data_IF_717384998427
#
_entry.id   IF_717384998427
#
_cell.length_a   1.000
_cell.length_b   1.000
_cell.length_c   1.000
_cell.angle_alpha   90.00
_cell.angle_beta   90.00
_cell.angle_gamma   90.00
#
_symmetry.space_group_name_H-M   'P 1'
#
loop_
_entity.id
_entity.type
_entity.pdbx_description
1 polymer ?
#
# COMPACT_ATOMS: atom_id res chain seq x y z
N UNK A 1 2.28 -19.06 1.42
CA UNK A 1 0.96 -18.61 1.85
C UNK A 1 0.50 -17.36 1.09
N UNK A 2 -0.42 -17.44 0.69
CA UNK A 2 -0.29 -16.08 -0.22
C UNK A 2 -1.37 -15.62 0.94
N UNK A 3 -1.09 -14.48 0.58
CA UNK A 3 -1.73 -13.01 2.08
C UNK A 3 -2.71 -12.98 1.18
N UNK A 4 -4.14 -12.69 1.72
CA UNK A 4 -5.05 -12.73 0.67
C UNK A 4 -4.84 -10.95 0.79
N UNK A 5 -4.16 -10.66 -0.53
CA UNK A 5 -4.49 -8.97 -0.78
C UNK A 5 -5.32 -7.92 -1.02
N UNK A 6 -5.85 -7.32 -0.25
CA UNK A 6 -6.98 -6.68 -1.05
C UNK A 6 -7.07 -5.28 -1.94
N UNK A 7 -6.26 -5.68 -2.57
CA UNK A 7 -6.01 -5.29 -4.38
C UNK A 7 -4.64 -5.98 -4.96
N UNK A 8 -4.78 -6.78 -5.64
CA UNK A 8 -3.52 -7.55 -6.24
C UNK A 8 -3.38 -7.14 -7.35
N UNK A 9 -2.60 -5.17 -7.27
CA UNK A 9 -2.13 -4.48 -7.94
C UNK A 9 -0.64 -5.03 -8.55
N UNK A 10 -0.51 -6.08 -8.47
CA UNK A 10 0.94 -6.96 -9.08
C UNK A 10 1.88 -7.05 -7.62
N UNK A 11 1.57 -8.55 -7.07
CA UNK A 11 1.80 -8.85 -5.43
C UNK A 11 3.46 -8.89 -5.41
N UNK A 12 4.26 -8.86 -5.71
CA UNK A 12 5.92 -8.91 -5.30
C UNK A 12 6.44 -8.31 -5.01
N UNK A 13 6.57 -7.06 -5.73
CA UNK A 13 7.45 -5.80 -4.95
C UNK A 13 6.42 -4.33 -3.73
N UNK A 14 5.41 -5.09 -3.80
CA UNK A 14 4.58 -4.03 -3.02
C UNK A 14 5.02 -4.74 -1.75
N UNK A 15 4.88 -3.19 -0.96
CA UNK A 15 5.42 -3.30 0.84
C UNK A 15 6.34 -3.73 1.14
N UNK A 16 7.73 -3.93 0.22
CA UNK A 16 9.22 -4.34 0.18
C UNK A 16 9.63 -3.69 1.33
N UNK A 17 9.37 -1.99 1.22
CA UNK A 17 9.97 -1.21 2.27
C UNK A 17 9.24 -1.45 3.68
N UNK A 18 7.96 -1.59 3.75
CA UNK A 18 7.33 -1.77 5.04
C UNK A 18 7.76 -3.44 5.22
N UNK A 19 8.14 -4.47 4.58
CA UNK A 19 8.36 -5.98 4.90
C UNK A 19 9.83 -5.70 5.58
N UNK A 20 10.58 -4.40 5.26
CA UNK A 20 12.34 -4.20 5.41
C UNK A 20 12.09 -3.45 6.29
N UNK A 21 11.21 -2.46 6.73
CA UNK A 21 11.45 -1.63 8.23
C UNK A 21 10.59 -2.63 9.37
N UNK A 22 9.83 -3.51 9.14
CA UNK A 22 9.00 -4.19 10.23
C UNK A 22 10.19 -5.64 10.89
N UNK A 23 10.74 -5.71 10.14
CA UNK A 23 11.74 -7.01 10.51
C UNK A 23 12.95 -6.52 10.70
N UNK A 24 13.39 -5.48 10.65
CA UNK A 24 14.12 -4.36 11.25
C UNK A 24 14.37 -3.94 13.35
N UNK A 25 14.73 -4.25 14.06
CA UNK A 25 14.76 -4.15 15.53
C UNK A 25 15.12 -2.95 15.69
N UNK A 26 15.89 -2.55 15.05
CA UNK A 26 15.99 -1.03 15.25
C UNK A 26 15.43 -0.06 14.94
N UNK A 27 14.41 -0.52 13.91
CA UNK A 27 13.56 0.38 13.23
C UNK A 27 12.66 1.51 14.15
N UNK A 28 12.53 2.77 13.91
CA UNK A 28 11.89 3.32 14.83
C UNK A 28 10.21 3.15 14.16
N UNK A 29 9.44 3.65 15.07
CA UNK A 29 7.86 3.33 14.47
C UNK A 29 7.64 4.26 13.21
N UNK A 30 7.93 5.32 13.80
CA UNK A 30 8.19 6.65 12.74
C UNK A 30 8.53 6.20 11.35
N UNK A 31 9.59 5.26 11.21
CA UNK A 31 10.32 4.96 10.12
C UNK A 31 9.76 3.47 9.21
N UNK A 32 8.85 3.09 10.22
CA UNK A 32 8.11 1.76 9.24
C UNK A 32 6.91 2.96 8.50
N UNK A 33 6.09 3.47 9.33
CA UNK A 33 4.73 5.01 8.91
C UNK A 33 5.43 5.23 7.85
N UNK A 34 6.79 5.84 7.93
CA UNK A 34 7.31 6.63 6.44
C UNK A 34 7.30 5.41 5.40
N UNK A 35 8.21 3.93 5.53
CA UNK A 35 8.24 3.07 4.49
C UNK A 35 6.68 3.19 4.32
N UNK A 36 5.37 2.57 5.06
CA UNK A 36 4.19 2.26 4.97
C UNK A 36 3.66 3.55 3.45
N UNK A 37 3.50 4.63 3.89
CA UNK A 37 3.10 5.87 3.29
C UNK A 37 4.05 6.23 2.45
N UNK A 38 5.38 5.36 1.50
CA UNK A 38 5.87 5.30 0.25
C UNK A 38 5.54 4.35 -0.42
N UNK A 39 5.12 3.45 0.57
CA UNK A 39 4.24 1.88 -0.21
C UNK A 39 3.15 2.48 -0.92
N UNK A 40 2.59 3.00 -0.03
CA UNK A 40 0.84 3.46 -0.33
C UNK A 40 0.88 4.28 -1.76
N UNK A 41 1.94 5.19 -1.78
CA UNK A 41 2.02 6.12 -2.71
C UNK A 41 2.41 5.31 -4.01
N UNK A 42 3.31 4.54 -3.57
CA UNK A 42 2.94 3.65 -5.03
C UNK A 42 1.90 3.16 -5.71
N UNK A 43 1.35 2.57 -4.41
CA UNK A 43 -0.21 1.85 -4.83
C UNK A 43 -1.18 3.06 -5.45
N UNK A 44 -1.47 4.16 -4.93
CA UNK A 44 -2.21 5.51 -5.80
C UNK A 44 -1.66 5.75 -7.41
N UNK A 45 0.08 5.39 -7.41
CA UNK A 45 0.41 5.73 -9.03
C UNK A 45 0.12 4.15 -9.78
N UNK A 46 -0.40 3.16 -9.18
CA UNK A 46 -0.49 2.30 -10.00
C UNK A 46 -1.64 1.61 -9.88
N UNK A 47 -2.65 2.41 -8.99
CA UNK A 47 -3.90 2.15 -9.64
C UNK A 47 -4.38 2.95 -10.58
N UNK A 48 -3.70 4.16 -10.70
CA UNK A 48 -4.69 4.91 -12.08
C UNK A 48 -3.80 4.02 -13.31
N UNK A 49 -2.87 3.50 -13.42
CA UNK A 49 -2.91 2.15 -14.20
C UNK A 49 -3.59 1.29 -14.68
N UNK A 50 -3.76 0.34 -13.66
CA UNK A 50 -4.46 -0.36 -13.50
C UNK A 50 -6.55 -0.10 -14.31
N UNK A 51 -6.71 0.81 -13.74
CA UNK A 51 -8.45 1.44 -14.23
C UNK A 51 -8.24 1.89 -15.26
N UNK A 52 -7.04 2.49 -15.99
CA UNK A 52 -6.86 2.42 -17.43
C UNK A 52 -7.09 1.08 -18.58
N UNK A 53 -6.08 0.35 -17.67
CA UNK A 53 -6.33 -0.96 -18.78
C UNK A 53 -7.12 -1.76 -18.50
N UNK A 54 -7.52 -2.15 -16.98
CA UNK A 54 -8.97 -3.07 -16.84
C UNK A 54 -10.35 -2.48 -17.19
N UNK A 55 -11.28 -3.35 -17.43
CA UNK A 55 -12.85 -2.83 -17.52
C UNK A 55 -13.53 -1.64 -17.33
N UNK A 56 -13.98 -0.94 -17.70
CA UNK A 56 -14.75 0.32 -16.85
C UNK A 56 -15.22 0.62 -15.62
N UNK A 57 -14.91 0.81 -14.27
CA UNK A 57 -15.61 0.66 -13.08
C UNK A 57 -16.73 1.40 -13.21
N UNK A 58 -17.24 1.91 -14.35
CA UNK A 58 -18.57 2.91 -14.46
C UNK A 58 -19.41 1.56 -14.61
N UNK A 59 -19.23 0.28 -15.74
CA UNK A 59 -19.84 -0.47 -15.43
C UNK A 59 -20.54 -1.20 -14.11
N UNK A 60 -20.20 -1.11 -13.14
CA UNK A 60 -20.52 -1.43 -11.74
C UNK A 60 -22.17 -0.58 -11.48
N UNK A 61 -21.95 0.52 -11.61
CA UNK A 61 -22.88 1.68 -11.24
C UNK A 61 -23.94 1.68 -12.34
N UNK A 62 -23.42 1.41 -13.74
CA UNK A 62 -24.53 0.66 -14.76
C UNK A 62 -25.37 -0.37 -14.65
N UNK A 63 -25.41 -1.43 -13.70
CA UNK A 63 -25.56 -2.23 -13.53
C UNK A 63 -26.25 -2.16 -12.79
N UNK A 64 -27.27 -1.12 -11.75
CA UNK A 64 -27.97 -0.78 -11.43
C UNK A 64 -29.28 -1.25 -11.74
N UNK A 65 -29.64 -2.69 -10.47
CA UNK A 65 -30.68 -3.35 -10.79
C UNK A 65 -30.51 -4.68 -11.17
N UNK A 66 -29.60 -5.15 -11.28
CA UNK A 66 -29.07 -6.70 -11.70
C UNK A 66 -29.02 -7.46 -10.57
N UNK A 67 -29.68 -8.85 -10.97
CA UNK A 67 -29.67 -9.91 -9.86
C UNK A 67 -28.23 -10.06 -9.17
N UNK A 68 -27.72 -10.42 -8.29
CA UNK A 68 -26.60 -10.60 -7.36
C UNK A 68 -25.28 -11.15 -7.89
N UNK A 69 -25.73 -12.33 -8.97
CA UNK A 69 -24.94 -13.08 -10.28
C UNK A 69 -24.73 -12.29 -11.26
N UNK A 70 -25.18 -11.72 -11.38
CA UNK A 70 -24.81 -10.52 -12.73
C UNK A 70 -23.97 -9.67 -12.02
N UNK A 71 -23.62 -9.14 -11.06
CA UNK A 71 -22.38 -8.06 -10.64
C UNK A 71 -21.20 -9.23 -10.14
N UNK A 72 -21.43 -9.83 -9.84
CA UNK A 72 -20.63 -11.14 -9.67
C UNK A 72 -19.86 -11.41 -10.85
N UNK A 73 -20.48 -11.59 -11.82
CA UNK A 73 -20.15 -12.23 -13.52
C UNK A 73 -19.19 -11.29 -14.05
N UNK A 74 -19.87 -9.98 -13.45
CA UNK A 74 -18.66 -8.19 -13.75
C UNK A 74 -17.56 -8.17 -12.99
N UNK A 75 -17.71 -8.00 -12.01
CA UNK A 75 -16.54 -8.75 -10.75
C UNK A 75 -15.41 -9.50 -11.43
N UNK A 76 -15.83 -10.71 -11.47
CA UNK A 76 -15.15 -11.40 -12.52
C UNK A 76 -14.40 -11.09 -13.70
N UNK A 77 -14.94 -10.43 -14.42
CA UNK A 77 -14.04 -9.72 -15.51
C UNK A 77 -12.71 -8.81 -15.51
N UNK A 78 -13.19 -8.16 -14.02
CA UNK A 78 -11.84 -7.12 -13.87
C UNK A 78 -10.51 -8.28 -13.54
N UNK A 79 -9.36 -7.57 -13.96
CA UNK A 79 -7.68 -8.04 -13.52
C UNK A 79 -7.95 -7.50 -11.76
N UNK A 80 -8.27 -6.37 -11.48
CA UNK A 80 -8.67 -6.37 -10.01
C UNK A 80 -10.16 -6.66 -9.25
N UNK A 81 -10.33 -7.81 -8.85
CA UNK A 81 -11.46 -8.22 -8.48
C UNK A 81 -11.55 -7.79 -7.16
N UNK A 82 -10.63 -7.80 -6.09
CA UNK A 82 -10.35 -6.90 -5.14
C UNK A 82 -11.24 -5.23 -5.07
N UNK A 83 -10.72 -4.47 -5.66
CA UNK A 83 -11.28 -3.71 -6.12
C UNK A 83 -12.42 -3.03 -6.68
N UNK A 84 -12.70 -4.21 -7.52
CA UNK A 84 -14.34 -3.93 -7.85
C UNK A 84 -15.10 -4.23 -6.90
N UNK A 85 -14.98 -5.39 -6.02
CA UNK A 85 -15.54 -5.81 -5.26
C UNK A 85 -15.81 -4.53 -4.03
N UNK A 86 -14.43 -4.08 -3.52
CA UNK A 86 -14.85 -2.59 -2.61
C UNK A 86 -15.34 -1.52 -3.33
N UNK A 87 -15.95 -1.25 -4.24
CA UNK A 87 -16.21 -0.41 -5.24
C UNK A 87 -18.13 -0.73 -5.24
N UNK A 88 -18.25 -2.05 -5.52
CA UNK A 88 -19.83 -2.78 -5.11
C UNK A 88 -19.99 -2.65 -3.57
N UNK A 89 -18.99 -2.48 -2.75
CA UNK A 89 -19.41 -2.47 -1.07
C UNK A 89 -19.64 -1.51 -0.89
N UNK A 90 -18.72 -0.46 -1.43
CA UNK A 90 -19.17 1.30 -1.21
C UNK A 90 -20.28 1.90 -2.12
N UNK A 91 -20.72 1.21 -2.87
CA UNK A 91 -22.20 1.30 -3.65
C UNK A 91 -23.62 0.98 -2.50
N UNK A 92 -22.82 -0.53 -1.89
CA UNK A 92 -24.27 -1.04 -1.44
C UNK A 92 -24.27 -0.21 0.26
N UNK A 93 -23.19 0.45 0.80
CA UNK A 93 -23.41 0.88 1.87
C UNK A 93 -23.52 2.27 1.85
N UNK A 94 -23.78 3.04 0.51
CA UNK A 94 -23.81 4.43 0.22
C UNK A 94 -25.35 4.56 0.06
N UNK A 95 -26.00 3.35 -0.82
CA UNK A 95 -27.26 3.21 -1.92
C UNK A 95 -27.91 4.19 -2.84
N UNK A 96 -26.33 4.76 -3.13
CA UNK A 96 -26.06 5.55 -4.52
C UNK A 96 -25.63 4.89 -5.61
N UNK A 97 -26.28 5.68 -6.83
CA UNK A 97 -25.75 5.76 -8.38
C UNK A 97 -24.31 6.77 -8.33
N UNK A 98 -24.44 8.08 -6.88
CA UNK A 98 -23.70 8.99 -7.57
C UNK A 98 -22.68 8.58 -8.03
N UNK A 99 -21.37 8.49 -9.02
CA UNK A 99 -19.93 8.08 -8.75
C UNK A 99 -19.13 9.36 -8.03
N UNK A 100 -19.17 10.44 -6.94
CA UNK A 100 -18.80 10.97 -6.29
C UNK A 100 -19.33 10.17 -4.59
N UNK A 101 -20.20 9.83 -4.88
CA UNK A 101 -20.59 9.55 -3.17
C UNK A 101 -19.99 7.80 -3.18
N UNK A 102 -20.16 7.42 -4.18
CA UNK A 102 -19.55 5.80 -4.28
C UNK A 102 -18.02 5.89 -3.89
N UNK A 103 -17.04 7.28 -4.93
CA UNK A 103 -16.10 7.45 -5.16
C UNK A 103 -15.30 7.84 -3.14
N UNK A 104 -16.03 8.59 -2.40
CA UNK A 104 -15.53 8.77 -1.64
C UNK A 104 -15.68 7.96 -0.40
N UNK A 105 -17.04 6.81 -0.48
CA UNK A 105 -16.97 5.67 0.65
C UNK A 105 -16.19 4.45 0.36
N UNK A 106 -15.92 4.37 -1.12
CA UNK A 106 -14.49 3.59 -1.90
C UNK A 106 -13.22 4.09 -1.35
N UNK A 107 -12.73 5.31 -1.09
CA UNK A 107 -11.75 5.77 -0.47
C UNK A 107 -11.41 5.27 0.80
N UNK A 108 -12.23 5.66 1.30
CA UNK A 108 -12.66 5.37 2.83
C UNK A 108 -12.68 4.37 3.40
N UNK A 109 -13.11 2.54 2.70
CA UNK A 109 -13.25 1.90 2.88
C UNK A 109 -11.73 1.22 2.38
N UNK A 110 -10.81 1.30 1.35
CA UNK A 110 -9.82 0.97 0.75
C UNK A 110 -8.51 1.90 1.54
N UNK A 111 -8.52 2.66 2.27
CA UNK A 111 -7.59 3.32 3.17
C UNK A 111 -7.86 2.56 4.84
N UNK A 112 -9.29 2.14 5.37
CA UNK A 112 -9.26 1.30 6.51
C UNK A 112 -9.15 0.05 6.11
N UNK A 113 -8.92 -0.69 5.40
CA UNK A 113 -8.98 -2.23 4.75
C UNK A 113 -6.79 -1.98 4.66
N UNK A 114 -6.39 -1.18 4.57
CA UNK A 114 -5.24 -0.90 4.24
C UNK A 114 -4.48 -1.16 5.46
N UNK A 115 -4.98 0.25 6.58
CA UNK A 115 -4.40 -0.05 7.67
C UNK A 115 -4.66 -1.09 8.86
N UNK A 116 -5.93 -1.34 8.45
CA UNK A 116 -6.23 -3.10 8.63
C UNK A 116 -5.35 -4.55 8.30
N UNK A 117 -4.70 -4.33 7.41
CA UNK A 117 -3.89 -4.92 6.92
C UNK A 117 -2.41 -4.44 7.07
N UNK A 118 -1.76 -3.43 7.42
CA UNK A 118 -1.12 -2.92 8.21
C UNK A 118 -0.72 -3.53 9.41
N UNK A 119 -1.97 -3.35 10.19
CA UNK A 119 -1.60 -4.07 11.77
C UNK A 119 -1.90 -5.34 11.99
N UNK A 120 -2.43 -6.17 10.89
CA UNK A 120 -2.38 -7.62 10.81
C UNK A 120 -0.77 -7.95 10.58
N UNK A 121 0.14 -7.90 9.53
CA UNK A 121 1.57 -7.86 9.23
C UNK A 121 2.33 -7.16 10.27
N UNK A 122 2.25 -6.09 11.43
CA UNK A 122 2.62 -5.47 12.37
C UNK A 122 2.45 -6.77 13.20
N UNK A 123 1.79 -7.55 13.70
CA UNK A 123 1.30 -8.36 14.31
C UNK A 123 1.58 -9.93 14.25
N UNK A 124 2.13 -9.86 13.31
CA UNK A 124 3.42 -11.30 13.18
C UNK A 124 4.43 -10.80 13.30
N UNK A 125 4.99 -9.84 13.91
CA UNK A 125 6.52 -9.47 14.16
C UNK A 125 6.10 -9.19 15.81
N UNK A 126 7.33 -10.47 16.75
CA UNK A 126 7.41 -10.14 18.32
C UNK A 126 7.28 -8.97 18.49
N UNK A 127 7.97 -8.09 18.53
CA UNK A 127 7.87 -6.65 18.95
C UNK A 127 6.48 -5.60 18.86
N UNK A 128 5.69 -6.30 18.36
CA UNK A 128 4.33 -5.48 17.55
C UNK A 128 3.30 -6.25 18.37
N UNK A 129 3.56 -7.16 19.50
CA UNK A 129 3.19 -8.11 20.07
C UNK A 129 2.37 -6.98 21.54
N UNK A 130 3.32 -6.23 21.91
CA UNK A 130 2.91 -4.87 22.79
C UNK A 130 1.99 -4.01 22.03
N UNK A 131 0.73 -4.25 22.85
CA UNK A 131 -0.78 -3.17 22.20
C UNK A 131 -0.27 -1.67 22.61
N UNK A 132 0.90 -1.12 23.03
CA UNK A 132 0.66 0.51 23.14
C UNK A 132 1.83 0.60 21.80
N UNK A 133 2.43 -0.18 21.43
CA UNK A 133 3.37 0.11 20.53
C UNK A 133 2.93 -0.10 18.91
N UNK A 134 1.99 -1.69 18.85
CA UNK A 134 0.34 -1.46 17.87
C UNK A 134 -0.60 -0.49 17.96
N UNK A 135 -0.79 -0.01 18.58
CA UNK A 135 -1.72 1.36 18.82
C UNK A 135 -1.06 2.53 18.22
N UNK A 136 0.05 2.91 18.65
CA UNK A 136 1.18 4.03 18.13
C UNK A 136 1.36 3.81 16.64
N UNK A 137 1.87 2.47 16.11
CA UNK A 137 1.87 2.35 14.57
C UNK A 137 0.60 2.38 14.02
N UNK A 138 -0.68 2.20 14.45
CA UNK A 138 -1.82 1.84 13.57
C UNK A 138 -2.15 3.83 13.83
N UNK A 139 -2.01 4.19 14.63
CA UNK A 139 -2.37 5.81 15.08
C UNK A 139 -1.36 6.90 13.72
N UNK A 140 0.02 6.09 13.65
CA UNK A 140 0.72 6.61 12.95
C UNK A 140 0.14 6.79 11.05
N UNK A 141 -0.14 5.09 11.30
CA UNK A 141 -0.16 4.53 9.88
C UNK A 141 -1.82 5.22 9.08
N UNK A 142 -2.36 5.34 9.89
CA UNK A 142 -3.68 5.93 9.58
C UNK A 142 -3.68 7.40 9.26
N UNK A 143 -2.66 8.10 10.20
CA UNK A 143 -2.15 9.68 9.96
C UNK A 143 -1.51 10.06 8.75
N UNK A 144 -0.91 9.21 8.08
CA UNK A 144 -0.07 8.69 7.34
C UNK A 144 -0.74 8.07 5.56
N UNK A 145 -1.57 7.46 6.13
CA UNK A 145 -2.98 7.27 4.87
C UNK A 145 -4.17 8.14 4.64
N UNK A 146 -4.50 8.71 5.33
CA UNK A 146 -5.49 9.75 5.78
C UNK A 146 -4.91 10.77 4.49
N UNK A 147 -4.24 10.98 4.56
CA UNK A 147 -3.42 12.07 3.53
C UNK A 147 -3.80 11.89 2.14
N UNK A 148 -3.64 10.67 1.59
CA UNK A 148 -4.19 10.34 0.38
C UNK A 148 -5.34 10.27 -0.07
N UNK A 149 -6.27 10.24 0.94
CA UNK A 149 -7.98 10.09 1.07
C UNK A 149 -8.56 10.52 -0.38
N UNK A 150 -8.14 12.05 -0.71
CA UNK A 150 -8.79 13.31 -1.44
C UNK A 150 -7.89 12.14 -2.81
N UNK A 151 -6.77 11.69 -2.64
CA UNK A 151 -6.18 11.37 -4.40
C UNK A 151 -6.99 10.27 -4.63
N UNK A 152 -7.37 9.52 -3.96
CA UNK A 152 -7.65 8.28 -4.18
C UNK A 152 -9.27 8.48 -4.53
N UNK A 153 -9.90 9.04 -3.71
CA UNK A 153 -11.24 9.77 -4.08
C UNK A 153 -11.33 10.49 -5.67
N UNK A 154 -10.21 11.45 -5.85
CA UNK A 154 -10.49 11.81 -7.00
C UNK A 154 -10.12 10.89 -8.28
N UNK A 155 -9.02 10.03 -8.31
CA UNK A 155 -8.98 8.74 -8.58
C UNK A 155 -9.79 7.80 -9.20
N UNK A 156 -10.94 7.19 -8.07
CA UNK A 156 -11.87 6.06 -8.30
C UNK A 156 -13.04 7.36 -8.87
N UNK A 157 -13.40 8.52 -8.52
CA UNK A 157 -14.73 9.06 -9.21
C UNK A 157 -14.50 9.31 -10.96
N UNK A 158 -13.11 10.02 -10.85
CA UNK A 158 -12.95 10.04 -12.50
C UNK A 158 -13.16 8.36 -13.53
N UNK A 159 -12.67 7.25 -12.38
CA UNK A 159 -12.57 5.99 -12.99
C UNK A 159 -14.24 6.08 -13.18
N UNK A 160 -14.86 5.88 -12.44
CA UNK A 160 -16.96 5.55 -12.11
C UNK A 160 -17.31 6.95 -12.84
N UNK A 161 -16.88 7.65 -13.39
CA UNK A 161 -17.30 8.67 -14.76
C UNK A 161 -17.23 8.31 -15.73
N UNK A 162 -16.65 7.20 -16.12
CA UNK A 162 -15.94 6.66 -17.84
C UNK A 162 -14.63 8.31 -17.99
N UNK A 163 -14.41 9.11 -17.04
CA UNK A 163 -13.71 9.86 -17.22
C UNK A 163 -12.00 8.60 -16.98
N UNK A 164 -10.51 9.52 -17.97
CA UNK A 164 -9.46 9.19 -17.77
C UNK A 164 -9.19 9.35 -16.21
N UNK A 165 -8.73 8.06 -15.80
CA UNK A 165 -8.34 8.08 -14.49
C UNK A 165 -7.34 9.77 -14.52
N UNK A 166 -7.36 10.59 -12.90
CA UNK A 166 -6.55 11.30 -12.70
C UNK A 166 -5.68 11.10 -12.21
N UNK A 167 -3.96 11.24 -13.13
CA UNK A 167 -2.72 11.54 -12.96
C UNK A 167 -2.85 11.09 -11.06
N UNK A 168 -2.03 10.28 -10.81
CA UNK A 168 -1.36 10.71 -9.34
C UNK A 168 -0.20 11.11 -9.34
N UNK A 169 0.11 12.79 -8.55
CA UNK A 169 0.55 13.26 -8.25
C UNK A 169 1.99 12.80 -7.31
N UNK A 170 2.81 12.11 -7.72
CA UNK A 170 3.29 11.37 -6.22
C UNK A 170 3.95 13.19 -5.50
N UNK A 171 4.42 12.88 -3.96
CA UNK A 171 4.24 13.39 -3.17
C UNK A 171 6.09 13.29 -2.97
N UNK A 172 6.81 13.69 -3.58
CA UNK A 172 8.38 13.50 -3.50
C UNK A 172 8.38 13.66 -2.33
N UNK A 173 8.38 12.75 -1.27
CA UNK A 173 9.05 12.28 -0.09
C UNK A 173 10.95 12.63 -0.38
N UNK A 174 10.89 13.79 0.31
CA UNK A 174 12.48 14.25 -0.52
C UNK A 174 12.68 13.29 0.14
N UNK A 175 13.68 12.69 -0.64
CA UNK A 175 14.87 11.58 -0.08
C UNK A 175 16.01 12.70 0.93
N UNK A 176 15.74 12.41 2.05
CA UNK A 176 16.28 12.93 2.92
C UNK A 176 17.95 12.87 1.98
N UNK A 177 18.43 14.33 1.22
CA UNK A 177 19.86 14.21 0.70
C UNK A 177 20.79 14.04 2.09
N UNK A 178 21.18 12.54 2.25
CA UNK A 178 22.32 12.85 3.00
C UNK A 178 23.41 13.59 3.15
N UNK A 179 23.50 14.75 3.43
CA UNK A 179 24.64 15.65 3.63
C UNK A 179 25.86 14.92 3.48
N UNK A 180 26.79 15.68 2.74
CA UNK A 180 28.29 15.31 2.23
C UNK A 180 28.64 14.81 3.70
N UNK A 181 28.46 15.39 4.98
CA UNK A 181 29.05 15.08 6.42
C UNK A 181 28.47 13.83 7.08
N UNK A 182 27.13 13.57 6.74
CA UNK A 182 26.46 12.27 6.91
C UNK A 182 27.42 11.21 6.27
N UNK A 183 27.52 11.07 4.96
CA UNK A 183 28.07 10.17 4.21
C UNK A 183 29.65 9.90 4.35
N UNK A 184 30.17 10.71 5.32
CA UNK A 184 31.62 10.57 5.46
C UNK A 184 31.53 9.70 7.22
N UNK A 185 30.47 9.90 8.02
CA UNK A 185 30.33 8.97 9.16
C UNK A 185 29.96 7.90 8.82
N UNK A 186 29.58 7.10 7.73
CA UNK A 186 29.18 6.01 7.20
C UNK A 186 30.20 4.60 7.06
N UNK A 187 31.34 5.57 6.33
CA UNK A 187 31.99 4.23 6.19
C UNK A 187 33.38 4.52 6.49
N UNK A 188 33.95 3.57 7.46
CA UNK A 188 35.25 3.23 7.51
C UNK A 188 35.20 2.41 9.20
N UNK A 189 34.43 1.36 9.46
CA UNK A 189 35.28 0.31 10.22
C UNK A 189 35.81 -0.93 9.22
N UNK A 190 37.42 -0.48 9.42
CA UNK A 190 38.23 -1.79 8.79
C UNK A 190 37.64 -3.17 9.57
N UNK A 191 37.23 -3.79 8.31
CA UNK A 191 36.86 -5.22 8.88
C UNK A 191 39.19 -5.65 8.60
N UNK A 192 39.70 -5.73 10.14
CA UNK A 192 41.12 -6.09 9.85
C UNK A 192 41.20 -7.30 9.24
N UNK A 193 42.15 -7.69 8.25
CA UNK A 193 42.57 -8.97 7.59
C UNK A 193 42.73 -9.70 8.35
N UNK A 194 42.06 -11.14 8.57
CA UNK A 194 42.42 -12.50 9.10
C UNK A 194 43.93 -13.00 8.36
N UNK A 195 44.84 -13.02 9.64
CA UNK A 195 46.23 -13.24 9.71
C UNK A 195 45.86 -14.96 8.96
N UNK A 196 46.04 -15.72 7.43
CA UNK A 196 46.43 -16.67 7.62
C UNK A 196 47.49 -17.62 8.22
N UNK A 197 47.57 -17.98 8.93
CA UNK A 197 48.84 -19.13 9.35
C UNK A 197 48.86 -19.75 9.19
N UNK A 198 49.93 -20.28 7.66
CA UNK A 198 50.65 -20.98 6.83
C UNK A 198 51.82 -21.36 7.33
N UNK A 199 51.90 -23.32 8.42
CA UNK A 199 52.23 -23.77 8.59
C UNK A 199 52.79 -24.49 7.61
N UNK A 200 54.38 -23.78 7.02
CA UNK A 200 54.18 -24.94 6.27
C UNK A 200 55.86 -25.18 6.92
N UNK A 201 56.05 -27.17 7.38
CA UNK A 201 56.82 -27.50 7.89
C UNK A 201 57.45 -28.52 7.48
N UNK A 202 58.46 -28.44 6.51
CA UNK A 202 58.88 -29.24 5.70
C UNK A 202 60.55 -30.00 6.86
N UNK A 203 60.08 -31.07 6.95
CA UNK A 203 61.42 -32.39 6.96
C UNK A 203 61.07 -33.61 7.36
#
# INVERSE_FOLDING_TARGET
>A
MAENEIIDLGHTSRWARTRRALKDPGCAVDDVATAMAADMEGMCAALSGALRNGPPLSSLLRLSLGAPVQVQTVIAQFTEKGLASLVNDARNRCRSNDPAEVAAVAARLLTQRLIDQAQCRAGQEERFRDPELRSELSSQVATAFGAYEGDLRAILEAALRDGAPVRFKRRLTAKRRMSSKELMNVSLVPTGPQSTTETDRAR
#
